data_IF_184629813172
#
_entry.id   IF_184629813172
#
_cell.length_a   1.000
_cell.length_b   1.000
_cell.length_c   1.000
_cell.angle_alpha   90.00
_cell.angle_beta   90.00
_cell.angle_gamma   90.00
#
_symmetry.space_group_name_H-M   'P 1'
#
loop_
_entity.id
_entity.type
_entity.pdbx_description
1 polymer ?
#
# COMPACT_ATOMS: atom_id res chain seq x y z
N UNK A 1 2.97 3.98 -16.65
CA UNK A 1 4.05 4.03 -15.03
C UNK A 1 3.34 5.73 -14.52
N UNK A 2 3.48 6.96 -15.20
CA UNK A 2 3.37 8.06 -14.43
C UNK A 2 1.53 8.37 -14.40
N UNK A 3 0.87 7.82 -15.23
CA UNK A 3 -0.47 8.17 -14.62
C UNK A 3 -0.95 7.39 -13.86
N UNK A 4 -0.96 5.81 -13.94
CA UNK A 4 -0.79 4.77 -12.54
C UNK A 4 -0.09 5.62 -11.16
N UNK A 5 0.91 5.97 -11.23
CA UNK A 5 1.69 6.74 -9.76
C UNK A 5 0.72 7.96 -9.64
N UNK A 6 0.15 9.01 -10.74
CA UNK A 6 -0.95 9.98 -10.19
C UNK A 6 -2.00 9.50 -9.92
N UNK A 7 -2.87 8.54 -10.14
CA UNK A 7 -4.00 7.68 -9.72
C UNK A 7 -3.68 6.93 -8.18
N UNK A 8 -2.83 6.17 -7.85
CA UNK A 8 -2.40 6.38 -6.47
C UNK A 8 -1.93 7.63 -5.20
N UNK A 9 -1.59 8.51 -6.15
CA UNK A 9 -1.48 9.68 -5.17
C UNK A 9 -2.87 9.83 -5.08
N UNK A 10 -3.92 10.39 -6.00
CA UNK A 10 -4.62 10.92 -6.06
C UNK A 10 -5.93 9.91 -4.75
N UNK A 11 -5.73 8.27 -4.74
CA UNK A 11 -6.41 7.60 -3.95
C UNK A 11 -5.57 7.57 -2.38
N UNK A 12 -4.71 8.22 -2.33
CA UNK A 12 -3.71 8.25 -1.35
C UNK A 12 -4.12 9.66 -0.64
N UNK A 13 -4.23 10.78 -1.26
CA UNK A 13 -5.27 12.18 -1.08
C UNK A 13 -6.41 12.06 -0.54
N UNK A 14 -7.35 11.06 -1.21
CA UNK A 14 -8.64 10.29 -0.86
C UNK A 14 -8.75 10.11 0.22
N UNK A 15 -8.15 8.54 0.62
CA UNK A 15 -7.93 7.80 1.87
C UNK A 15 -7.60 9.23 2.79
N UNK A 16 -6.55 9.74 2.85
CA UNK A 16 -5.75 10.86 3.98
C UNK A 16 -7.18 11.58 3.91
N UNK A 17 -7.91 11.86 3.44
CA UNK A 17 -8.75 13.17 3.24
C UNK A 17 -9.84 12.66 4.44
N UNK A 18 -10.58 11.16 4.03
CA UNK A 18 -11.24 10.19 4.78
C UNK A 18 -10.85 10.48 5.89
N UNK A 19 -9.62 9.75 6.66
CA UNK A 19 -8.94 9.73 8.05
C UNK A 19 -9.35 11.06 8.82
N UNK A 20 -9.29 11.97 8.21
CA UNK A 20 -9.97 13.61 8.84
C UNK A 20 -11.36 12.92 9.86
N UNK A 21 -12.14 12.20 9.40
CA UNK A 21 -13.78 12.14 9.79
C UNK A 21 -13.27 10.85 10.83
N UNK A 22 -12.04 9.51 11.04
CA UNK A 22 -11.72 8.69 11.75
C UNK A 22 -10.37 8.35 12.06
N UNK A 23 -10.06 9.26 13.57
CA UNK A 23 -8.98 9.01 13.89
C UNK A 23 -8.25 8.05 13.89
N UNK A 24 -8.47 7.27 14.63
CA UNK A 24 -8.05 5.56 14.78
C UNK A 24 -7.62 5.09 13.13
N UNK A 25 -7.57 5.89 12.16
CA UNK A 25 -7.33 5.70 11.40
C UNK A 25 -5.85 5.82 10.65
N UNK A 26 -5.78 7.09 11.31
CA UNK A 26 -4.61 8.25 11.12
C UNK A 26 -3.19 7.91 11.63
N UNK A 27 -2.78 7.04 12.92
CA UNK A 27 -1.23 6.70 12.86
C UNK A 27 -0.57 5.44 12.55
N UNK A 28 -1.33 4.54 11.96
CA UNK A 28 -0.64 3.17 11.64
C UNK A 28 -0.98 2.77 9.94
N UNK A 29 -2.06 3.60 8.97
CA UNK A 29 -2.87 2.54 8.05
C UNK A 29 -2.02 3.41 6.64
N UNK A 30 -1.48 4.49 6.85
CA UNK A 30 -0.94 5.31 5.68
C UNK A 30 0.58 4.94 5.08
N UNK A 31 1.51 4.29 6.25
CA UNK A 31 2.61 4.04 5.62
C UNK A 31 2.27 1.98 4.80
N UNK A 32 1.48 1.96 5.34
CA UNK A 32 1.36 0.32 4.99
C UNK A 32 0.41 0.65 3.74
N UNK A 33 -0.59 1.13 3.75
CA UNK A 33 -1.30 1.65 2.86
C UNK A 33 -0.97 2.22 0.80
N UNK A 34 0.53 2.94 1.82
CA UNK A 34 1.34 3.59 0.46
C UNK A 34 2.11 1.99 0.17
N UNK A 35 2.68 1.71 1.09
CA UNK A 35 3.30 -0.14 0.58
C UNK A 35 2.41 -1.09 -0.06
N UNK A 36 1.39 -0.84 0.18
CA UNK A 36 0.71 -1.48 -0.31
C UNK A 36 -0.30 -1.46 -1.95
N UNK A 37 0.16 0.40 -2.14
CA UNK A 37 -0.59 0.59 -3.09
C UNK A 37 1.09 0.72 -4.42
N UNK A 38 1.86 0.73 -3.33
CA UNK A 38 2.81 0.57 -4.50
C UNK A 38 3.47 -0.99 -5.60
N UNK A 39 3.23 -1.67 -4.41
CA UNK A 39 3.16 -3.09 -4.97
C UNK A 39 1.72 -3.16 -5.47
N UNK A 40 0.80 -2.82 -5.53
CA UNK A 40 -0.56 -3.50 -6.50
C UNK A 40 -0.49 -2.69 -7.85
N UNK A 41 0.40 -1.14 -7.83
CA UNK A 41 0.75 -0.62 -8.99
C UNK A 41 1.74 -1.54 -10.20
N UNK A 42 2.77 -2.16 -9.29
CA UNK A 42 3.78 -3.66 -10.18
C UNK A 42 2.89 -4.95 -10.09
N UNK A 43 1.91 -5.15 -9.26
CA UNK A 43 1.32 -6.53 -9.90
C UNK A 43 -0.02 -6.28 -10.21
N UNK A 44 -0.77 -5.40 -10.94
CA UNK A 44 -2.18 -5.18 -11.53
C UNK A 44 -2.43 -6.06 -12.40
N UNK A 45 -1.36 -6.74 -13.08
CA UNK A 45 -1.51 -7.38 -14.50
C UNK A 45 -1.68 -8.95 -13.54
N UNK A 46 -1.49 -9.28 -12.38
CA UNK A 46 -1.75 -10.39 -11.59
C UNK A 46 -2.80 -10.34 -10.87
N UNK A 47 -3.96 -10.33 -10.95
CA UNK A 47 -5.06 -10.00 -10.28
C UNK A 47 -4.93 -11.20 -8.82
N UNK A 48 -5.01 -12.01 -9.49
CA UNK A 48 -4.93 -13.76 -8.71
C UNK A 48 -3.93 -13.23 -7.41
N UNK A 49 -2.66 -12.64 -7.54
CA UNK A 49 -1.63 -12.51 -6.76
C UNK A 49 -1.98 -11.00 -5.60
N UNK A 50 -2.79 -10.43 -6.27
CA UNK A 50 -3.17 -8.88 -5.46
C UNK A 50 -4.15 -9.62 -4.64
N UNK A 51 -5.39 -10.66 -5.21
CA UNK A 51 -6.19 -11.20 -4.02
C UNK A 51 -5.48 -11.44 -2.97
N UNK A 52 -4.47 -13.18 -3.69
CA UNK A 52 -4.10 -13.69 -2.13
C UNK A 52 -3.11 -12.58 -1.55
N UNK A 53 -2.80 -11.71 -1.51
CA UNK A 53 -1.62 -10.62 -0.77
C UNK A 53 -2.80 -9.40 -0.15
N UNK A 54 -3.99 -9.49 -0.74
CA UNK A 54 -5.40 -8.72 0.32
C UNK A 54 -5.66 -10.02 1.25
N UNK A 55 -6.25 -11.23 0.88
CA UNK A 55 -6.63 -12.12 1.99
C UNK A 55 -5.46 -12.39 3.13
N UNK A 56 -4.41 -12.57 2.73
CA UNK A 56 -3.48 -12.52 3.76
C UNK A 56 -3.47 -11.51 4.57
N UNK A 57 -3.20 -10.02 4.16
CA UNK A 57 -3.26 -9.26 5.07
C UNK A 57 -4.78 -8.76 6.10
N UNK A 58 -5.68 -9.56 5.58
CA UNK A 58 -6.76 -9.36 6.41
C UNK A 58 -6.31 -10.63 7.95
N UNK A 59 -6.39 -11.65 7.04
CA UNK A 59 -5.64 -12.69 8.23
C UNK A 59 -4.77 -12.08 8.98
N UNK A 60 -3.58 -11.36 8.72
CA UNK A 60 -2.96 -11.06 9.59
C UNK A 60 -2.98 -10.33 10.65
N UNK A 61 -4.03 -8.65 10.16
CA UNK A 61 -4.64 -8.08 10.62
C UNK A 61 -5.94 -8.52 11.51
N UNK A 62 -6.14 -9.78 11.54
CA UNK A 62 -7.60 -10.00 12.44
C UNK A 62 -6.39 -10.77 13.30
N UNK A 63 -5.25 -11.63 13.16
CA UNK A 63 -4.90 -12.53 13.76
C UNK A 63 -4.16 -11.58 14.54
N UNK A 64 -3.52 -10.27 14.20
CA UNK A 64 -3.06 -9.48 15.32
C UNK A 64 -3.86 -8.75 16.51
N UNK A 65 -5.08 -8.21 16.10
CA UNK A 65 -5.62 -7.86 16.59
C UNK A 65 -6.75 -8.86 17.95
N UNK A 66 -6.47 -10.09 17.58
CA UNK A 66 -6.76 -11.29 18.29
C UNK A 66 -6.00 -11.36 19.19
N UNK A 67 -4.46 -11.62 19.05
CA UNK A 67 -3.23 -11.35 19.86
C UNK A 67 -3.07 -10.21 21.16
N UNK A 68 -3.29 -9.21 19.99
CA UNK A 68 -3.43 -7.94 21.06
C UNK A 68 -4.73 -8.05 22.31
N UNK A 69 -5.96 -8.64 21.94
CA UNK A 69 -7.07 -8.66 22.76
C UNK A 69 -6.35 -9.79 23.52
N UNK A 70 -5.83 -10.33 23.44
CA UNK A 70 -5.27 -11.35 24.70
C UNK A 70 -4.29 -10.85 25.69
N UNK A 71 -3.42 -10.40 24.92
CA UNK A 71 -2.01 -9.37 25.71
C UNK A 71 -1.63 -8.85 25.43
N UNK A 72 -1.57 -7.02 25.85
CA UNK A 72 -1.00 -5.82 25.16
C UNK A 72 0.64 -6.14 25.25
N UNK A 73 1.38 -7.58 25.23
CA UNK A 73 2.68 -7.07 26.04
C UNK A 73 3.50 -7.16 24.59
N UNK A 74 4.94 -7.68 25.25
CA UNK A 74 6.04 -7.31 24.04
C UNK A 74 6.15 -9.13 23.56
N UNK A 75 5.56 -10.31 24.32
CA UNK A 75 5.45 -11.42 24.02
C UNK A 75 4.23 -11.57 23.43
N UNK A 76 3.11 -11.07 23.44
CA UNK A 76 2.04 -11.23 22.27
C UNK A 76 2.74 -10.42 20.93
N UNK A 77 3.22 -9.31 21.04
CA UNK A 77 3.75 -8.60 19.49
C UNK A 77 4.91 -9.83 18.80
N UNK A 78 6.31 -10.53 19.87
CA UNK A 78 6.66 -11.54 19.05
C UNK A 78 5.77 -12.42 18.35
N UNK A 79 4.93 -13.25 19.57
CA UNK A 79 4.30 -14.14 18.70
C UNK A 79 3.42 -14.07 17.57
N UNK A 80 3.06 -12.75 17.52
CA UNK A 80 1.92 -12.25 16.11
C UNK A 80 2.98 -12.07 15.21
N UNK A 81 4.39 -12.06 15.53
CA UNK A 81 5.20 -11.72 14.45
C UNK A 81 6.08 -13.05 13.84
N UNK A 82 6.15 -14.01 14.95
CA UNK A 82 6.09 -15.67 14.54
C UNK A 82 5.60 -16.16 13.65
N UNK A 83 3.69 -16.16 14.19
CA UNK A 83 2.74 -16.76 13.26
C UNK A 83 2.39 -15.89 11.97
N UNK A 84 2.27 -14.52 11.88
CA UNK A 84 2.59 -14.14 10.37
C UNK A 84 3.65 -14.17 9.63
N UNK A 85 4.82 -14.42 9.70
CA UNK A 85 6.02 -14.71 9.10
C UNK A 85 5.82 -16.03 8.56
N UNK A 86 5.51 -17.06 9.74
CA UNK A 86 5.28 -18.58 9.29
C UNK A 86 4.06 -18.83 8.40
N UNK A 87 3.19 -17.63 8.43
CA UNK A 87 1.73 -17.66 7.67
C UNK A 87 2.45 -17.05 5.63
N UNK A 88 3.24 -15.99 6.14
CA UNK A 88 3.71 -15.52 5.01
C UNK A 88 4.86 -16.72 4.36
N UNK A 89 5.34 -17.21 4.59
CA UNK A 89 6.47 -18.48 4.33
C UNK A 89 5.57 -19.38 4.03
N UNK A 90 4.52 -20.34 4.39
CA UNK A 90 3.95 -21.33 4.21
C UNK A 90 2.86 -20.87 2.82
N UNK A 91 2.51 -19.79 3.17
CA UNK A 91 1.06 -19.19 1.91
C UNK A 91 2.05 -18.78 0.63
N UNK A 92 2.96 -18.13 0.83
CA UNK A 92 4.09 -17.55 0.08
C UNK A 92 3.63 -16.30 -0.07
N UNK A 93 3.18 -15.93 0.63
CA UNK A 93 2.39 -14.07 0.46
C UNK A 93 3.17 -13.23 -0.14
N UNK A 94 4.91 -13.54 -0.07
CA UNK A 94 5.80 -12.14 0.03
C UNK A 94 5.61 -11.01 -0.50
N UNK A 95 4.74 -10.53 0.21
CA UNK A 95 4.25 -9.00 0.46
C UNK A 95 4.76 -8.48 2.07
N UNK A 96 6.28 -7.99 2.08
CA UNK A 96 6.47 -6.75 3.19
C UNK A 96 5.29 -6.38 3.90
N UNK A 97 4.34 -5.58 2.92
CA UNK A 97 3.41 -5.09 3.86
C UNK A 97 2.34 -6.12 4.66
N UNK A 98 2.00 -6.87 4.55
CA UNK A 98 1.46 -8.18 5.32
C UNK A 98 1.88 -8.14 6.57
N UNK A 99 3.09 -8.53 6.42
CA UNK A 99 4.09 -8.40 8.27
C UNK A 99 3.51 -7.01 8.54
N UNK A 100 3.57 -5.51 8.16
CA UNK A 100 3.73 -4.27 9.31
C UNK A 100 2.14 -4.20 9.68
N UNK A 101 0.94 -4.76 8.76
CA UNK A 101 -0.15 -4.98 8.73
C UNK A 101 -0.95 -5.53 10.42
N UNK A 102 -0.13 -6.62 10.22
CA UNK A 102 0.03 -7.26 11.41
C UNK A 102 -0.40 -6.57 12.76
N UNK A 103 0.85 -5.60 12.84
CA UNK A 103 1.07 -4.89 13.54
C UNK A 103 0.34 -3.73 14.60
N UNK A 104 -0.68 -3.03 13.17
CA UNK A 104 -1.30 -2.26 13.78
C UNK A 104 -2.11 -2.04 14.91
N UNK A 105 -2.80 -3.23 15.30
CA UNK A 105 -3.38 -3.28 16.88
C UNK A 105 -2.43 -2.69 17.89
N UNK A 106 -0.80 -3.17 17.69
CA UNK A 106 -0.37 -2.86 18.82
C UNK A 106 -0.09 -1.65 19.12
N UNK A 107 -0.09 -0.47 18.38
CA UNK A 107 0.28 0.46 18.04
C UNK A 107 -1.11 1.98 17.69
N UNK A 108 -1.49 0.95 17.79
CA UNK A 108 -3.20 2.17 17.18
C UNK A 108 -4.43 1.94 18.74
N UNK A 109 -3.91 0.95 19.33
CA UNK A 109 -4.41 0.69 20.40
C UNK A 109 -6.49 1.29 20.18
N UNK A 110 -6.48 -0.09 19.36
CA UNK A 110 -7.79 0.25 18.58
C UNK A 110 -9.03 -0.54 19.92
N UNK A 111 -10.28 0.14 19.76
CA UNK A 111 -11.43 -0.19 20.58
C UNK A 111 -11.94 -1.33 20.58
N UNK A 112 -11.64 -1.47 19.09
CA UNK A 112 -12.82 -3.20 18.87
C UNK A 112 -11.46 -3.21 18.14
N UNK A 113 -12.16 -5.28 17.75
CA UNK A 113 -11.23 -6.39 17.56
C UNK A 113 -11.61 -6.17 16.07
N UNK A 114 -12.86 -5.75 15.51
CA UNK A 114 -12.90 -5.94 14.47
C UNK A 114 -12.71 -3.96 12.95
N UNK A 115 -12.53 -3.29 14.23
CA UNK A 115 -12.72 -1.63 13.76
C UNK A 115 -11.41 -2.23 12.47
N UNK A 116 -10.00 -2.38 12.90
CA UNK A 116 -9.14 -2.71 12.22
C UNK A 116 -9.19 -3.78 10.87
N UNK A 117 -9.83 -4.69 10.90
CA UNK A 117 -9.62 -5.68 9.82
C UNK A 117 -10.61 -5.37 8.76
N UNK A 118 -11.64 -4.58 9.12
CA UNK A 118 -12.79 -3.90 8.22
C UNK A 118 -12.20 -2.68 7.70
N UNK A 119 -11.13 -1.81 8.27
CA UNK A 119 -10.29 -0.46 8.13
C UNK A 119 -9.43 -1.05 6.94
N UNK A 120 -8.98 -2.12 7.18
CA UNK A 120 -7.40 -2.77 5.93
C UNK A 120 -8.33 -3.28 5.09
N UNK A 121 -9.76 -4.03 5.29
CA UNK A 121 -10.43 -4.96 3.66
C UNK A 121 -11.01 -3.51 3.54
N UNK A 122 -11.75 -2.84 3.66
CA UNK A 122 -12.16 -1.68 2.85
C UNK A 122 -11.50 -0.85 2.14
N UNK A 123 -10.06 -0.39 2.54
CA UNK A 123 -9.22 0.20 1.29
C UNK A 123 -8.08 -0.60 0.81
N UNK A 124 -8.27 -1.99 1.31
CA UNK A 124 -7.28 -2.54 0.39
C UNK A 124 -8.01 -3.04 -0.92
N UNK A 125 -10.05 -2.97 -0.80
CA UNK A 125 -10.43 -3.27 -1.90
C UNK A 125 -10.82 -1.65 -2.83
N UNK A 126 -10.87 -0.88 -1.96
CA UNK A 126 -11.16 0.82 -2.22
C UNK A 126 -9.59 0.54 -3.74
N UNK A 127 -8.29 0.44 -2.84
CA UNK A 127 -7.74 0.26 -4.00
C UNK A 127 -7.37 -0.61 -4.86
N UNK A 128 -7.76 -1.77 -5.01
CA UNK A 128 -7.84 -2.26 -5.94
C UNK A 128 -8.83 -2.00 -7.14
N UNK A 129 -9.78 -1.48 -6.41
CA UNK A 129 -10.88 -1.08 -7.63
C UNK A 129 -10.33 -0.22 -8.34
N UNK A 130 -9.59 0.90 -7.52
CA UNK A 130 -8.64 2.01 -8.07
C UNK A 130 -8.26 1.68 -9.06
N UNK A 131 -7.06 0.76 -9.21
CA UNK A 131 -6.02 -0.01 -9.89
C UNK A 131 -6.34 -0.74 -10.95
N UNK A 132 -7.94 -1.30 -10.85
CA UNK A 132 -8.21 -2.40 -11.74
C UNK A 132 -8.89 -1.12 -12.85
N UNK A 133 -9.42 0.05 -12.41
CA UNK A 133 -10.51 0.48 -13.03
C UNK A 133 -8.96 1.52 -13.80
N UNK A 134 -8.12 1.89 -13.29
CA UNK A 134 -6.86 2.45 -14.11
C UNK A 134 -6.34 1.44 -15.41
N UNK A 135 -6.25 -0.09 -14.65
CA UNK A 135 -5.77 -0.90 -15.94
C UNK A 135 -6.95 -1.17 -17.12
N UNK A 136 -8.12 -0.78 -16.87
CA UNK A 136 -8.99 -0.85 -18.20
C UNK A 136 -8.93 0.53 -19.13
N UNK A 137 -8.81 1.74 -18.31
CA UNK A 137 -8.56 2.95 -18.86
C UNK A 137 -7.27 2.91 -19.81
N UNK A 138 -6.59 2.34 -19.32
CA UNK A 138 -4.89 2.60 -20.02
C UNK A 138 -4.70 1.81 -21.33
N UNK A 139 -6.46 0.74 -21.38
CA UNK A 139 -6.48 0.14 -22.46
C UNK A 139 -6.69 0.88 -23.82
N UNK A 140 -7.61 1.91 -23.15
CA UNK A 140 -8.02 2.82 -24.11
C UNK A 140 -6.93 4.20 -25.30
N UNK A 141 -7.30 4.14 -26.39
CA UNK A 141 -6.04 4.38 -26.97
C UNK A 141 -6.24 5.71 -27.15
N UNK A 142 -6.99 6.65 -26.74
CA UNK A 142 -6.85 7.86 -26.70
C UNK A 142 -6.10 8.74 -25.63
N UNK A 143 -5.97 7.90 -24.52
CA UNK A 143 -5.35 7.84 -23.03
C UNK A 143 -3.69 7.62 -23.45
N UNK A 144 -3.16 6.51 -24.17
CA UNK A 144 -2.33 6.02 -24.74
C UNK A 144 -1.61 6.98 -25.43
N UNK A 145 -1.87 7.45 -26.57
CA UNK A 145 -2.03 9.23 -27.19
C UNK A 145 -1.56 10.43 -26.31
N UNK A 146 -2.36 10.46 -25.07
CA UNK A 146 -2.21 11.67 -24.30
C UNK A 146 -0.77 11.23 -22.99
N UNK A 147 -0.38 9.58 -22.81
CA UNK A 147 0.40 9.54 -21.67
C UNK A 147 1.92 9.51 -22.95
N UNK A 148 2.18 9.80 -24.13
CA UNK A 148 3.07 9.46 -24.54
C UNK A 148 3.14 11.24 -24.81
N UNK A 149 2.58 11.93 -25.67
CA UNK A 149 2.71 13.15 -25.51
C UNK A 149 3.35 14.07 -24.44
N UNK A 150 2.90 13.56 -22.77
CA UNK A 150 3.20 13.92 -21.44
C UNK A 150 4.67 13.33 -21.08
N UNK A 151 5.01 12.15 -21.57
CA UNK A 151 6.55 11.56 -21.93
C UNK A 151 7.23 12.29 -22.44
N UNK A 152 7.13 12.76 -23.47
CA UNK A 152 7.79 13.19 -24.85
C UNK A 152 8.08 14.73 -24.06
N UNK A 153 6.80 15.43 -23.63
CA UNK A 153 7.17 17.05 -22.92
C UNK A 153 8.15 16.74 -21.63
N UNK A 154 7.97 16.02 -20.84
CA UNK A 154 8.78 15.50 -19.86
C UNK A 154 10.48 15.40 -20.36
N UNK A 155 10.62 15.09 -21.10
CA UNK A 155 11.93 14.30 -22.16
C UNK A 155 12.51 15.99 -22.40
N UNK A 156 11.66 16.37 -23.28
CA UNK A 156 12.18 17.81 -23.71
C UNK A 156 12.63 18.49 -22.40
N UNK A 157 11.73 18.68 -21.34
CA UNK A 157 11.97 18.95 -19.85
C UNK A 157 13.85 18.98 -19.51
N UNK A 158 13.63 17.72 -19.57
CA UNK A 158 15.10 16.78 -18.99
C UNK A 158 15.97 17.52 -19.48
N UNK A 159 16.21 17.47 -20.65
CA UNK A 159 17.64 17.95 -21.82
C UNK A 159 17.50 19.76 -21.76
N UNK A 160 17.22 20.41 -21.22
CA UNK A 160 16.95 22.02 -20.36
C UNK A 160 17.27 21.75 -19.35
N UNK A 161 17.47 20.60 -18.76
CA UNK A 161 17.94 21.42 -17.27
C UNK A 161 19.47 21.30 -17.56
N UNK A 162 20.59 22.17 -16.95
CA UNK A 162 21.48 22.19 -17.14
C UNK A 162 22.17 21.03 -16.06
N UNK A 163 23.11 20.25 -16.62
CA UNK A 163 24.18 19.42 -16.09
C UNK A 163 24.59 19.79 -14.80
N UNK A 164 24.65 19.20 -13.90
CA UNK A 164 25.11 19.91 -12.50
C UNK A 164 26.52 19.20 -12.73
N UNK A 165 27.11 20.81 -12.75
CA UNK A 165 28.19 20.95 -12.68
C UNK A 165 29.60 20.06 -11.57
N UNK A 166 30.15 18.73 -12.14
CA UNK A 166 30.56 18.01 -11.05
C UNK A 166 32.17 18.67 -10.71
N UNK A 167 30.98 19.09 -8.93
CA UNK A 167 32.01 19.17 -7.80
C UNK A 167 33.07 18.14 -7.65
N UNK A 168 34.48 18.68 -8.54
CA UNK A 168 36.05 17.90 -8.19
C UNK A 168 36.05 17.69 -6.54
N UNK A 169 35.86 16.94 -6.11
CA UNK A 169 35.87 16.67 -4.41
C UNK A 169 37.68 16.83 -4.75
N UNK A 170 38.14 17.33 -3.95
CA UNK A 170 39.71 18.03 -4.02
C UNK A 170 39.20 18.16 -2.17
N UNK A 171 39.25 17.18 -1.34
CA UNK A 171 40.31 16.57 -0.34
C UNK A 171 39.48 15.48 0.79
#
# INVERSE_FOLDING_TARGET
MLLRSLVVCCYLMGAYWASYHFPSMRMVFYPTLGAFSFLFMHRVDQIKDVGRITMGAIIAVTLGSVMYSISNGTLSFFLTSIITISLIQVFKWNAAPILSVSFIPFFAHATSIWALPIAVLVSLLGLIMFVWLIGKVEQVPVITKWSDALSQFRSRLSKLAPTPTAIKKEL
#
